data_IF_603790750544
#
_entry.id   IF_603790750544
#
_cell.length_a   1.000
_cell.length_b   1.000
_cell.length_c   1.000
_cell.angle_alpha   90.00
_cell.angle_beta   90.00
_cell.angle_gamma   90.00
#
_symmetry.space_group_name_H-M   'P 1'
#
loop_
_entity.id
_entity.type
_entity.pdbx_description
1 polymer ?
#
# COMPACT_ATOMS: atom_id res chain seq x y z
N UNK A 1 11.71 6.86 -23.11
CA UNK A 1 10.42 7.24 -23.04
C UNK A 1 10.41 9.02 -21.72
N UNK A 2 10.20 9.37 -22.04
CA UNK A 2 10.12 10.78 -21.27
C UNK A 2 8.95 10.77 -20.38
N UNK A 3 8.27 10.25 -19.09
CA UNK A 3 7.45 10.99 -18.22
C UNK A 3 7.76 11.87 -17.28
N UNK A 4 6.78 12.77 -17.28
CA UNK A 4 6.57 14.05 -16.93
C UNK A 4 5.26 14.46 -15.50
N UNK A 5 5.77 14.06 -14.27
CA UNK A 5 4.38 14.23 -13.28
C UNK A 5 4.35 15.31 -12.72
N UNK A 6 3.47 16.11 -12.44
CA UNK A 6 3.18 17.41 -11.87
C UNK A 6 1.79 17.24 -10.92
N UNK A 7 2.30 17.80 -9.61
CA UNK A 7 1.09 17.66 -8.53
C UNK A 7 0.16 19.19 -9.19
N UNK A 8 -1.23 19.00 -8.97
CA UNK A 8 -1.97 19.98 -9.44
C UNK A 8 -2.51 20.32 -8.80
N UNK A 9 -3.33 19.50 -7.30
CA UNK A 9 -3.88 20.03 -6.43
C UNK A 9 -3.64 18.43 -5.50
N UNK A 10 -4.29 18.37 -3.94
CA UNK A 10 -4.40 17.82 -3.14
C UNK A 10 -4.16 16.36 -3.30
N UNK A 11 -5.33 16.18 -4.23
CA UNK A 11 -5.37 14.41 -4.66
C UNK A 11 -5.16 14.50 -5.93
N UNK A 12 -4.58 15.10 -6.83
CA UNK A 12 -4.53 15.07 -8.49
C UNK A 12 -3.26 15.44 -8.67
N UNK A 13 -2.73 14.25 -10.26
CA UNK A 13 -1.67 14.73 -10.77
C UNK A 13 -1.65 15.08 -11.82
N UNK A 14 -1.20 15.56 -12.67
CA UNK A 14 -0.88 15.80 -14.24
C UNK A 14 0.08 14.71 -14.57
N UNK A 15 0.22 13.75 -15.71
CA UNK A 15 1.02 12.91 -16.13
C UNK A 15 0.99 13.41 -17.38
N UNK A 16 2.43 13.40 -18.28
CA UNK A 16 2.55 13.19 -19.12
C UNK A 16 3.46 12.51 -19.75
N UNK A 17 3.05 11.32 -20.76
CA UNK A 17 3.62 10.25 -21.35
C UNK A 17 3.65 10.88 -23.21
N UNK A 18 4.59 11.15 -23.34
CA UNK A 18 4.76 11.33 -24.72
C UNK A 18 4.06 11.90 -25.33
N UNK A 19 2.91 12.38 -25.93
CA UNK A 19 1.82 12.68 -26.25
C UNK A 19 0.84 13.01 -25.45
N UNK A 20 0.56 11.95 -24.51
CA UNK A 20 -0.54 12.10 -23.77
C UNK A 20 -0.88 12.67 -22.78
N UNK A 21 -2.07 13.64 -22.01
CA UNK A 21 -1.74 14.13 -21.08
C UNK A 21 -3.15 13.19 -20.30
N UNK A 22 -2.56 12.98 -18.76
CA UNK A 22 -3.70 12.17 -18.18
C UNK A 22 -3.94 12.93 -16.81
N UNK A 23 -5.30 12.58 -16.04
CA UNK A 23 -5.12 13.02 -14.46
C UNK A 23 -5.14 11.72 -13.39
N UNK A 24 -4.49 11.68 -13.10
CA UNK A 24 -4.02 9.96 -12.01
C UNK A 24 -4.60 10.93 -10.26
N UNK A 25 -4.93 9.44 -9.60
CA UNK A 25 -5.14 10.06 -8.27
C UNK A 25 -3.42 9.54 -7.76
N UNK A 26 -3.69 9.53 -6.37
CA UNK A 26 -1.97 9.18 -5.69
C UNK A 26 -2.14 7.77 -5.70
N UNK A 27 -2.91 7.10 -6.05
CA UNK A 27 -2.47 5.20 -5.73
C UNK A 27 -1.86 5.46 -7.58
N UNK A 28 -2.83 5.80 -8.44
CA UNK A 28 -2.65 5.34 -9.86
C UNK A 28 -1.20 6.09 -10.14
N UNK A 29 -0.68 6.86 -9.20
CA UNK A 29 0.80 7.56 -9.41
C UNK A 29 1.76 6.81 -9.09
N UNK A 30 1.25 6.07 -7.45
CA UNK A 30 2.29 4.63 -7.38
C UNK A 30 2.14 3.75 -8.17
N UNK A 31 1.13 3.33 -8.33
CA UNK A 31 1.21 1.99 -9.06
C UNK A 31 2.05 2.06 -10.57
N UNK A 32 1.83 3.65 -11.47
CA UNK A 32 2.51 4.04 -12.14
C UNK A 32 4.20 3.90 -12.25
N UNK A 33 4.40 4.97 -11.12
CA UNK A 33 5.88 4.37 -10.39
C UNK A 33 6.71 3.08 -10.41
N UNK A 34 5.80 1.88 -9.65
CA UNK A 34 5.94 0.84 -9.99
C UNK A 34 6.21 0.19 -10.91
N UNK A 35 5.22 0.26 -11.94
CA UNK A 35 5.05 -0.62 -13.19
C UNK A 35 6.27 0.06 -14.48
N UNK A 36 6.58 1.13 -14.07
CA UNK A 36 7.60 2.02 -14.63
C UNK A 36 9.00 1.20 -13.98
N UNK A 37 9.60 1.70 -13.01
CA UNK A 37 10.35 0.42 -12.29
C UNK A 37 10.65 -0.98 -13.06
N UNK A 38 9.48 -1.68 -13.06
CA UNK A 38 9.70 -3.04 -13.29
C UNK A 38 9.94 -2.84 -14.80
N UNK A 39 9.42 -1.90 -15.76
CA UNK A 39 9.60 -1.93 -17.19
C UNK A 39 11.15 -1.82 -17.26
N UNK A 40 11.89 -1.18 -16.83
CA UNK A 40 13.08 -0.70 -16.72
C UNK A 40 13.87 -2.03 -16.45
N UNK A 41 13.32 -2.42 -15.17
CA UNK A 41 14.59 -3.97 -14.62
C UNK A 41 14.01 -4.72 -15.92
N UNK A 42 13.13 -4.62 -16.45
CA UNK A 42 13.44 -6.15 -17.65
C UNK A 42 14.04 -5.26 -18.77
N UNK A 43 14.16 -4.04 -19.31
CA UNK A 43 14.87 -3.79 -19.98
C UNK A 43 16.87 -3.75 -19.92
N UNK A 44 17.08 -3.81 -18.46
CA UNK A 44 18.51 -4.28 -18.35
C UNK A 44 18.45 -5.77 -17.85
N UNK A 45 17.59 -6.63 -18.15
CA UNK A 45 17.94 -8.04 -17.74
C UNK A 45 17.57 -8.56 -16.36
N UNK A 46 17.15 -7.05 -15.63
CA UNK A 46 16.73 -7.93 -14.18
C UNK A 46 15.64 -7.86 -13.84
N UNK A 47 15.35 -8.88 -12.81
CA UNK A 47 14.33 -9.33 -12.64
C UNK A 47 13.37 -8.82 -11.31
N UNK A 48 12.48 -7.67 -11.73
CA UNK A 48 11.94 -7.50 -10.56
C UNK A 48 10.13 -7.87 -10.29
N UNK A 49 10.15 -8.10 -8.91
CA UNK A 49 8.98 -8.47 -8.60
C UNK A 49 7.74 -7.22 -8.25
N UNK A 50 7.08 -7.59 -8.92
CA UNK A 50 5.70 -6.16 -8.85
C UNK A 50 4.92 -7.00 -7.37
N UNK A 51 5.15 -8.17 -7.05
CA UNK A 51 4.27 -8.11 -5.71
C UNK A 51 5.00 -7.44 -4.59
N UNK A 52 6.32 -7.51 -4.35
CA UNK A 52 7.19 -7.11 -3.90
C UNK A 52 6.87 -5.86 -3.53
N UNK A 53 7.16 -4.75 -4.98
CA UNK A 53 6.83 -3.48 -5.04
C UNK A 53 5.64 -3.04 -4.02
N UNK A 54 4.51 -3.53 -4.42
CA UNK A 54 2.97 -3.89 -3.81
C UNK A 54 3.18 -4.19 -2.18
N UNK A 55 4.18 -4.81 -1.79
CA UNK A 55 4.28 -5.32 -0.33
C UNK A 55 4.73 -3.85 0.43
N UNK A 56 5.96 -3.36 -0.32
CA UNK A 56 6.84 -2.15 0.24
C UNK A 56 5.47 -1.12 0.16
N UNK A 57 4.98 -0.87 -0.80
CA UNK A 57 4.02 0.32 -0.79
C UNK A 57 2.93 -0.18 0.11
N UNK A 58 2.67 -0.94 0.56
CA UNK A 58 1.59 -1.44 1.76
C UNK A 58 1.94 -0.82 3.20
N UNK A 59 3.36 -1.14 3.36
CA UNK A 59 4.66 -0.57 4.50
C UNK A 59 4.36 0.28 4.95
N UNK A 60 3.83 1.10 3.88
CA UNK A 60 3.46 2.79 4.38
C UNK A 60 2.00 2.81 5.55
N UNK A 61 1.44 1.54 5.75
CA UNK A 61 0.57 1.31 6.93
C UNK A 61 1.45 2.09 8.50
N UNK A 62 2.95 2.31 8.25
CA UNK A 62 3.53 2.41 9.45
C UNK A 62 3.45 3.54 9.53
N UNK A 63 3.25 4.30 8.64
CA UNK A 63 3.69 6.01 8.80
C UNK A 63 1.58 6.64 9.35
N UNK A 64 1.01 5.77 9.51
CA UNK A 64 -0.38 5.83 10.11
C UNK A 64 -0.31 6.01 11.39
N UNK A 65 -0.93 7.25 12.30
CA UNK A 65 -1.45 6.86 13.94
C UNK A 65 -2.19 5.92 14.32
N UNK A 66 -2.60 5.89 15.40
CA UNK A 66 -3.29 5.13 15.86
C UNK A 66 -4.85 4.73 15.26
N UNK A 67 -4.78 6.12 15.48
CA UNK A 67 -6.00 6.20 14.59
C UNK A 67 -6.58 5.73 13.51
N UNK A 68 -5.69 6.45 12.35
CA UNK A 68 -5.73 6.00 10.52
C UNK A 68 -5.43 5.00 10.93
N UNK A 69 -4.81 4.20 11.20
CA UNK A 69 -4.87 2.21 11.59
C UNK A 69 -6.03 2.05 11.84
N UNK A 70 -6.93 2.18 12.59
CA UNK A 70 -8.11 1.50 13.49
C UNK A 70 -9.01 2.04 12.32
N UNK A 71 -8.69 3.21 11.74
CA UNK A 71 -9.73 3.42 10.38
C UNK A 71 -10.10 2.44 9.33
N UNK A 72 -8.32 2.15 8.73
CA UNK A 72 -8.09 1.10 7.81
C UNK A 72 -8.57 -0.28 8.50
N UNK A 73 -8.29 -0.38 9.51
CA UNK A 73 -8.09 -2.19 9.53
C UNK A 73 -10.02 -2.30 9.98
N UNK A 74 -10.85 -1.48 10.50
CA UNK A 74 -12.48 -1.38 10.05
C UNK A 74 -12.73 -1.96 7.96
N UNK A 75 -11.99 -1.17 7.46
CA UNK A 75 -12.49 -0.88 6.02
C UNK A 75 -11.92 -1.80 5.15
N UNK A 76 -10.81 -2.73 5.74
CA UNK A 76 -10.15 -3.77 5.41
C UNK A 76 -10.85 -5.13 5.57
N UNK A 77 -10.78 -6.65 5.18
CA UNK A 77 -11.23 -7.51 4.88
C UNK A 77 -10.21 -8.16 6.08
N UNK A 78 -10.46 -9.17 7.32
CA UNK A 78 -9.63 -9.79 7.89
C UNK A 78 -7.88 -10.46 6.93
N UNK A 79 -9.16 -10.96 6.52
CA UNK A 79 -7.91 -12.62 5.42
C UNK A 79 -7.33 -11.51 4.34
N UNK A 80 -7.56 -10.24 4.07
CA UNK A 80 -6.49 -9.54 3.50
C UNK A 80 -5.36 -8.88 4.16
N UNK A 81 -5.63 -8.12 5.43
CA UNK A 81 -4.67 -8.38 6.50
C UNK A 81 -3.73 -9.54 6.56
N UNK A 82 -4.31 -10.17 7.11
CA UNK A 82 -3.48 -11.88 6.87
C UNK A 82 -2.75 -12.07 6.06
N UNK A 83 -3.10 -11.94 4.54
CA UNK A 83 -2.14 -11.78 3.43
C UNK A 83 -0.78 -11.06 3.12
N UNK A 84 -1.30 -9.78 3.79
CA UNK A 84 -0.07 -8.79 3.88
C UNK A 84 1.04 -9.18 4.57
N UNK A 85 0.26 -9.63 5.52
CA UNK A 85 1.40 -9.92 6.95
C UNK A 85 1.91 -10.89 6.70
N UNK A 86 1.23 -12.11 5.96
CA UNK A 86 1.99 -13.24 5.58
C UNK A 86 3.24 -12.95 4.78
N UNK A 87 3.24 -12.29 3.63
CA UNK A 87 3.73 -12.01 2.27
C UNK A 87 4.92 -10.96 2.81
N UNK A 88 4.47 -10.01 3.83
CA UNK A 88 5.36 -8.50 4.37
C UNK A 88 6.75 -9.25 5.35
N UNK A 89 6.15 -10.04 6.10
CA UNK A 89 7.06 -10.55 6.91
C UNK A 89 7.45 -9.68 8.08
N UNK A 90 6.99 -8.29 8.42
CA UNK A 90 7.20 -6.97 8.91
C UNK A 90 6.53 -7.25 10.28
N UNK A 91 7.79 -7.54 11.05
CA UNK A 91 7.33 -8.25 12.86
C UNK A 91 6.48 -6.90 13.43
N UNK A 92 7.19 -5.84 13.34
CA UNK A 92 6.51 -4.01 13.57
C UNK A 92 5.20 -3.79 12.35
N UNK A 93 5.21 -3.82 11.73
CA UNK A 93 3.66 -3.90 11.30
C UNK A 93 2.59 -4.54 11.39
N UNK A 94 3.05 -6.20 11.70
CA UNK A 94 2.14 -6.76 12.02
C UNK A 94 1.81 -6.35 13.76
N UNK A 95 2.30 -6.22 14.98
CA UNK A 95 2.00 -5.81 15.55
C UNK A 95 1.33 -4.35 15.61
N UNK A 96 1.56 -3.53 14.84
CA UNK A 96 0.61 -2.16 15.05
C UNK A 96 -0.60 -2.30 14.54
N UNK A 97 -0.58 -3.42 13.33
CA UNK A 97 -2.12 -3.55 12.97
C UNK A 97 -2.73 -4.43 14.26
N UNK A 98 -2.17 -5.53 15.19
CA UNK A 98 -2.95 -6.66 15.77
C UNK A 98 -3.42 -5.81 17.14
N UNK A 99 -2.23 -4.44 17.36
CA UNK A 99 -2.77 -3.62 18.37
C UNK A 99 -3.68 -2.72 18.11
N UNK A 100 -4.34 -2.35 16.76
CA UNK A 100 -5.29 -1.37 16.38
C UNK A 100 -6.31 -2.22 16.15
N UNK A 101 -6.41 -3.66 16.27
CA UNK A 101 -7.78 -4.41 16.34
C UNK A 101 -8.69 -4.76 17.24
N UNK A 102 -10.05 -5.30 17.30
CA UNK A 102 -10.62 -5.54 18.50
C UNK A 102 -9.83 -6.45 18.99
N UNK A 103 -10.02 -6.93 20.18
CA UNK A 103 -9.17 -8.45 21.05
C UNK A 103 -9.63 -9.32 20.40
N UNK A 104 -10.80 -9.87 20.18
CA UNK A 104 -11.16 -11.14 19.85
C UNK A 104 -10.37 -11.34 18.13
N UNK A 105 -10.65 -10.02 17.16
CA UNK A 105 -10.07 -10.55 16.01
C UNK A 105 -8.38 -10.69 15.94
N UNK A 106 -7.60 -9.96 16.64
CA UNK A 106 -6.55 -10.10 17.13
C UNK A 106 -6.04 -11.09 17.44
N UNK A 107 -6.47 -11.66 18.22
CA UNK A 107 -6.57 -13.20 18.41
C UNK A 107 -6.44 -14.18 17.81
N UNK A 108 -7.65 -13.97 16.81
CA UNK A 108 -7.44 -15.20 15.56
C UNK A 108 -6.80 -14.69 14.55
N UNK A 109 -6.73 -13.49 14.38
CA UNK A 109 -5.65 -13.05 13.17
C UNK A 109 -4.08 -13.53 13.59
N UNK A 110 -4.14 -13.42 15.01
CA UNK A 110 -2.24 -13.95 15.38
C UNK A 110 -1.93 -15.55 15.46
N UNK A 111 -3.72 -16.13 15.63
CA UNK A 111 -3.74 -17.62 15.65
C UNK A 111 -3.06 -17.95 13.97
N UNK A 112 -4.03 -17.01 13.31
CA UNK A 112 -3.75 -17.57 11.63
C UNK A 112 -2.52 -17.41 10.92
N UNK A 113 -1.99 -16.37 11.19
CA UNK A 113 -1.09 -15.92 11.37
C UNK A 113 0.47 -17.22 11.09
N UNK A 114 0.34 -17.31 12.58
CA UNK A 114 1.47 -18.76 13.17
C UNK A 114 1.06 -19.79 12.09
N UNK A 115 -0.43 -20.32 11.85
CA UNK A 115 -0.62 -21.51 11.10
C UNK A 115 -0.48 -21.20 9.29
N UNK A 116 -0.17 -20.06 9.01
CA UNK A 116 0.05 -19.70 7.57
C UNK A 116 1.16 -20.37 6.77
N UNK A 117 0.87 -21.49 6.07
CA UNK A 117 1.97 -22.09 5.58
C UNK A 117 3.14 -20.96 4.10
N UNK A 118 2.14 -20.67 3.51
CA UNK A 118 2.12 -19.48 2.21
C UNK A 118 1.17 -18.61 1.74
N UNK A 119 1.10 -18.10 1.17
CA UNK A 119 -0.24 -17.20 0.01
C UNK A 119 0.13 -17.17 -0.80
N UNK A 120 -0.26 -18.24 -1.93
CA UNK A 120 -0.35 -17.85 -3.76
C UNK A 120 0.00 -16.51 -4.18
N UNK A 121 0.72 -16.03 -4.88
CA UNK A 121 1.29 -14.76 -5.28
C UNK A 121 0.17 -14.03 -5.86
N UNK A 122 -0.76 -14.73 -7.34
CA UNK A 122 -1.68 -14.17 -7.13
C UNK A 122 -2.77 -13.53 -6.13
N UNK A 123 -3.17 -14.35 -5.84
CA UNK A 123 -4.19 -13.97 -4.32
C UNK A 123 -3.50 -12.91 -3.22
N UNK A 124 -2.50 -13.00 -2.96
CA UNK A 124 -1.31 -12.70 -2.53
C UNK A 124 -1.29 -11.14 -3.09
N UNK A 125 -1.36 -10.80 -4.41
CA UNK A 125 -0.75 -9.56 -5.01
C UNK A 125 -2.60 -9.25 -4.71
N UNK A 126 -4.13 -9.37 -4.79
CA UNK A 126 -5.10 -8.83 -4.98
C UNK A 126 -5.66 -8.48 -3.96
N UNK A 127 -5.01 -9.14 -2.60
CA UNK A 127 -5.51 -8.63 -1.30
C UNK A 127 -4.91 -8.15 -0.79
N UNK A 128 -2.92 -7.57 -1.33
CA UNK A 128 -2.37 -6.31 -1.27
C UNK A 128 -2.71 -5.24 -1.74
N UNK A 129 -3.20 -5.50 -2.76
CA UNK A 129 -3.96 -4.25 -3.86
C UNK A 129 -4.89 -3.80 -3.16
N UNK A 130 -5.70 -4.29 -2.45
CA UNK A 130 -7.32 -4.13 -2.05
C UNK A 130 -6.78 -3.24 -0.41
N UNK A 131 -5.66 -3.67 -0.02
CA UNK A 131 -5.52 -3.29 1.12
C UNK A 131 -4.77 -1.23 0.79
N UNK A 132 -4.07 -1.55 -0.31
CA UNK A 132 -3.59 -0.18 -0.76
C UNK A 132 -4.40 0.74 -1.12
N UNK A 133 -5.61 0.25 -1.78
CA UNK A 133 -6.39 0.59 -2.84
C UNK A 133 -7.27 1.51 -1.57
N UNK A 134 -7.52 0.67 -0.39
CA UNK A 134 -8.60 1.56 0.83
C UNK A 134 -7.53 2.25 1.17
N UNK A 135 -6.59 2.18 1.54
CA UNK A 135 -5.79 2.88 2.64
C UNK A 135 -5.77 4.78 1.82
N UNK A 136 -5.39 4.21 0.31
CA UNK A 136 -5.15 5.53 -0.57
C UNK A 136 -6.74 6.30 -0.39
N UNK A 137 -7.63 5.40 -0.61
CA UNK A 137 -8.67 6.21 -0.67
C UNK A 137 -9.31 6.79 0.74
N UNK A 138 -8.22 6.32 1.99
CA UNK A 138 -9.04 6.77 2.73
C UNK A 138 -8.29 8.36 3.23
N UNK A 139 -6.85 8.06 2.92
CA UNK A 139 -6.22 9.55 2.74
C UNK A 139 -6.89 10.24 1.64
N UNK A 140 -7.26 9.40 0.83
CA UNK A 140 -7.73 11.04 -0.51
C UNK A 140 -9.06 11.73 0.12
N UNK A 141 -10.08 10.96 1.12
CA UNK A 141 -10.79 11.86 1.81
C UNK A 141 -10.63 12.00 3.29
N UNK A 142 -9.24 12.05 3.60
CA UNK A 142 -8.41 13.05 4.69
C UNK A 142 -9.06 12.09 5.74
N UNK A 143 -9.34 10.90 6.05
CA UNK A 143 -9.45 10.60 6.82
C UNK A 143 -8.48 9.83 7.88
N UNK A 144 -7.51 9.30 6.74
CA UNK A 144 -6.32 8.83 7.24
C UNK A 144 -4.99 10.18 6.70
N UNK A 145 -3.95 10.40 7.18
CA UNK A 145 -2.92 11.26 6.63
C UNK A 145 -1.16 10.23 7.28
N UNK A 146 -1.04 10.56 6.11
CA UNK A 146 0.48 9.63 6.33
C UNK A 146 1.73 10.86 7.03
N UNK A 147 2.09 10.56 8.49
CA UNK A 147 3.04 11.41 8.63
C UNK A 147 4.12 11.08 8.19
N UNK A 148 4.43 12.35 7.79
CA UNK A 148 5.95 11.86 7.40
C UNK A 148 6.55 13.50 7.83
N UNK A 149 7.86 13.19 8.25
CA UNK A 149 8.66 14.04 9.27
C UNK A 149 9.38 15.28 8.89
N UNK A 150 8.95 14.81 7.70
CA UNK A 150 9.49 16.27 6.29
C UNK A 150 8.34 17.49 5.87
N UNK A 151 7.19 16.72 6.79
CA UNK A 151 6.09 17.86 6.47
C UNK A 151 6.14 18.95 7.31
N UNK A 152 7.03 20.29 7.09
CA UNK A 152 6.88 21.41 7.41
C UNK A 152 5.49 21.88 6.78
N UNK A 153 4.58 22.44 7.54
CA UNK A 153 3.34 23.21 7.24
C UNK A 153 3.84 24.89 7.27
N UNK A 154 3.60 25.48 5.73
CA UNK A 154 3.68 25.98 5.39
C UNK A 154 2.68 27.46 6.21
#
# INVERSE_FOLDING_TARGET
>A
MKVGIRKVQENEWLVHIGFANMHLDRFSVELLAITLEHVRALEHGETHSILNSYVQLALRIKELDDKGLQRLTREVESQDLLELMVLAQDTDMNERILKNLGSMVAKQLRSDLIKADSVSERAGKEAVKRVIETMFALETQGIIEFYNDTTQYI
#
